data_IF_500662528509
#
_entry.id   IF_500662528509
#
_cell.length_a   1.000
_cell.length_b   1.000
_cell.length_c   1.000
_cell.angle_alpha   90.00
_cell.angle_beta   90.00
_cell.angle_gamma   90.00
#
_symmetry.space_group_name_H-M   'P 1'
#
loop_
_entity.id
_entity.type
_entity.pdbx_description
1 polymer ?
#
# COMPACT_ATOMS: atom_id res chain seq x y z
N UNK A 1 -28.86 -16.58 -42.65
CA UNK A 1 -27.54 -16.84 -42.70
C UNK A 1 -27.25 -16.16 -41.27
N UNK A 2 -26.65 -16.73 -39.79
CA UNK A 2 -26.83 -16.57 -38.45
C UNK A 2 -25.61 -15.41 -38.24
N UNK A 3 -25.48 -14.58 -38.07
CA UNK A 3 -24.40 -13.95 -37.37
C UNK A 3 -23.54 -14.14 -36.47
N UNK A 4 -22.37 -14.70 -37.19
CA UNK A 4 -20.94 -15.20 -35.92
C UNK A 4 -20.71 -13.41 -35.29
N UNK A 5 -21.17 -13.72 -33.88
CA UNK A 5 -20.85 -12.29 -32.92
C UNK A 5 -19.39 -13.30 -32.51
N UNK A 6 -18.52 -12.22 -33.03
CA UNK A 6 -16.71 -12.54 -32.62
C UNK A 6 -16.62 -11.90 -31.44
N UNK A 7 -16.53 -12.92 -30.83
CA UNK A 7 -15.95 -12.44 -29.00
C UNK A 7 -14.51 -11.87 -29.26
N UNK A 8 -14.62 -10.80 -29.21
CA UNK A 8 -12.88 -10.38 -29.35
C UNK A 8 -12.49 -10.72 -27.66
N UNK A 9 -11.21 -12.27 -27.86
CA UNK A 9 -10.60 -12.24 -26.74
C UNK A 9 -10.72 -11.43 -25.73
N UNK A 10 -10.75 -10.90 -24.40
CA UNK A 10 -10.31 -10.23 -23.61
C UNK A 10 -8.47 -10.42 -23.53
N UNK A 11 -8.21 -8.74 -24.09
CA UNK A 11 -7.05 -8.70 -23.85
C UNK A 11 -6.30 -9.28 -23.23
N UNK A 12 -4.63 -9.87 -23.15
CA UNK A 12 -3.99 -9.61 -22.38
C UNK A 12 -3.50 -8.65 -21.58
N UNK A 13 -3.19 -8.23 -20.22
CA UNK A 13 -3.04 -6.96 -19.33
C UNK A 13 -1.93 -6.86 -20.42
N UNK A 14 -2.21 -5.21 -20.52
CA UNK A 14 -0.89 -4.95 -20.90
C UNK A 14 -0.21 -3.63 -20.04
N UNK A 15 0.65 -4.77 -19.42
CA UNK A 15 1.33 -4.45 -17.71
C UNK A 15 2.57 -2.95 -17.82
N UNK A 16 3.37 -3.14 -19.21
CA UNK A 16 4.23 -1.96 -19.24
C UNK A 16 3.55 -0.64 -19.93
N UNK A 17 2.74 -0.68 -20.89
CA UNK A 17 2.01 0.56 -20.59
C UNK A 17 1.02 1.23 -19.82
N UNK A 18 0.51 0.17 -18.99
CA UNK A 18 -0.56 0.62 -17.98
C UNK A 18 0.60 1.35 -16.61
N UNK A 19 1.67 0.50 -16.94
CA UNK A 19 2.38 1.33 -15.54
C UNK A 19 3.20 3.03 -16.44
N UNK A 20 3.39 2.94 -17.86
CA UNK A 20 3.92 4.39 -18.42
C UNK A 20 2.61 5.09 -17.92
N UNK A 21 1.59 4.72 -18.39
CA UNK A 21 0.64 5.94 -18.17
C UNK A 21 -0.25 6.15 -16.78
N UNK A 22 0.19 5.45 -16.18
CA UNK A 22 -0.18 5.47 -14.59
C UNK A 22 0.92 6.38 -13.98
N UNK A 23 2.23 6.19 -14.14
CA UNK A 23 3.84 7.05 -13.78
C UNK A 23 3.10 8.45 -15.07
N UNK A 24 2.74 8.81 -15.84
CA UNK A 24 2.94 9.78 -16.11
C UNK A 24 1.95 10.69 -16.04
N UNK A 25 0.57 10.30 -15.29
CA UNK A 25 -0.31 11.20 -14.05
C UNK A 25 -0.17 11.05 -12.86
N UNK A 26 1.00 10.31 -11.82
CA UNK A 26 1.45 10.58 -10.80
C UNK A 26 2.31 11.76 -11.09
N UNK A 27 3.29 11.28 -11.99
CA UNK A 27 4.59 12.05 -12.18
C UNK A 27 3.96 14.18 -12.43
N UNK A 28 2.68 13.95 -13.18
CA UNK A 28 2.26 15.36 -13.16
C UNK A 28 1.38 15.84 -11.68
N UNK A 29 1.49 15.34 -11.11
CA UNK A 29 0.66 15.04 -9.94
C UNK A 29 -0.65 14.91 -9.50
N UNK A 30 -1.26 14.38 -10.24
CA UNK A 30 -2.30 13.68 -10.37
C UNK A 30 -2.75 12.46 -9.49
N UNK A 31 -3.56 12.06 -9.40
CA UNK A 31 -4.76 10.79 -8.47
C UNK A 31 -4.61 9.73 -9.52
N UNK A 32 -4.08 8.49 -8.61
CA UNK A 32 -4.59 7.38 -9.74
C UNK A 32 -5.75 6.16 -9.03
N UNK A 33 -6.63 5.35 -9.43
CA UNK A 33 -6.53 3.90 -9.13
C UNK A 33 -6.03 3.29 -9.40
N UNK A 34 -5.23 2.10 -8.62
CA UNK A 34 -4.73 1.25 -8.78
C UNK A 34 -4.79 -0.07 -8.21
N UNK A 35 -4.28 -1.13 -9.59
CA UNK A 35 -4.93 -2.67 -8.78
C UNK A 35 -3.47 -2.91 -7.74
N UNK A 36 -3.44 -3.48 -6.46
CA UNK A 36 -1.90 -3.94 -5.93
C UNK A 36 -2.63 -5.26 -5.53
N UNK A 37 -1.87 -7.00 -5.04
CA UNK A 37 -2.29 -7.67 -4.74
C UNK A 37 -2.86 -7.96 -3.45
N UNK A 38 -3.21 -6.99 -2.71
CA UNK A 38 -4.31 -7.38 -1.35
C UNK A 38 -5.01 -5.99 -1.85
N UNK A 39 -5.59 -5.50 -2.92
CA UNK A 39 -6.45 -4.67 -3.27
C UNK A 39 -6.60 -3.83 -3.74
N UNK A 40 -7.86 -2.67 -4.39
CA UNK A 40 -7.30 -1.46 -4.96
C UNK A 40 -6.69 -0.13 -4.06
N UNK A 41 -5.69 0.52 -4.95
CA UNK A 41 -5.33 1.48 -3.94
C UNK A 41 -5.47 2.99 -5.07
N UNK A 42 -5.95 3.88 -3.99
CA UNK A 42 -5.86 5.19 -4.39
C UNK A 42 -4.90 6.08 -4.20
N UNK A 43 -3.76 6.29 -5.23
CA UNK A 43 -2.26 7.27 -5.05
C UNK A 43 -2.27 8.70 -5.72
N UNK A 44 -1.65 9.31 -4.65
CA UNK A 44 -1.39 10.77 -5.33
C UNK A 44 -0.27 10.87 -5.58
N UNK A 45 0.49 11.85 -6.43
CA UNK A 45 1.88 12.21 -6.98
C UNK A 45 2.02 13.96 -6.52
N UNK A 46 1.10 14.20 -5.60
CA UNK A 46 1.19 15.62 -4.87
C UNK A 46 0.60 15.96 -3.80
N UNK A 47 1.20 16.55 -3.27
CA UNK A 47 0.94 17.16 -1.61
C UNK A 47 -1.01 17.49 -2.30
N UNK A 48 -1.16 18.34 -3.05
CA UNK A 48 -2.86 18.36 -3.75
C UNK A 48 -3.59 17.33 -3.76
N UNK A 49 -2.87 16.38 -4.06
CA UNK A 49 -3.60 15.11 -4.44
C UNK A 49 -3.72 13.94 -3.17
N UNK A 50 -2.80 14.21 -2.93
CA UNK A 50 -3.04 13.36 -1.18
C UNK A 50 -4.04 14.30 -0.48
N UNK A 51 -4.29 15.23 -0.28
CA UNK A 51 -4.93 16.18 0.26
C UNK A 51 -6.30 15.76 -0.41
N UNK A 52 -6.61 16.08 -1.65
CA UNK A 52 -7.72 15.44 -2.34
C UNK A 52 -7.98 14.37 -1.74
N UNK A 53 -7.59 13.47 -1.99
CA UNK A 53 -7.77 11.96 -1.42
C UNK A 53 -8.15 11.66 -0.13
N UNK A 54 -7.28 12.37 0.86
CA UNK A 54 -7.25 12.41 2.27
C UNK A 54 -9.02 12.92 2.76
N UNK A 55 -9.05 14.51 2.10
CA UNK A 55 -10.46 14.78 2.21
C UNK A 55 -11.54 14.15 1.84
N UNK A 56 -11.88 13.27 0.45
CA UNK A 56 -12.77 12.75 0.15
C UNK A 56 -12.78 11.52 0.91
N UNK A 57 -11.66 10.57 1.16
CA UNK A 57 -12.06 9.52 2.06
C UNK A 57 -12.63 10.21 3.78
N UNK A 58 -12.71 11.07 4.05
CA UNK A 58 -12.98 11.64 5.08
C UNK A 58 -11.89 11.01 6.31
N UNK A 59 -10.83 11.15 6.17
CA UNK A 59 -9.96 10.51 6.79
C UNK A 59 -10.01 10.91 8.36
N UNK A 60 -9.72 9.98 9.21
CA UNK A 60 -9.32 10.59 10.53
C UNK A 60 -8.39 10.78 10.65
N UNK A 61 -7.17 12.16 11.32
CA UNK A 61 -6.12 12.40 11.05
C UNK A 61 -5.21 12.13 11.68
N UNK A 62 -4.94 10.73 12.43
CA UNK A 62 -4.61 10.05 12.87
C UNK A 62 -4.30 8.91 12.06
N UNK A 63 -4.70 8.32 11.24
CA UNK A 63 -4.36 7.64 10.09
C UNK A 63 -3.48 8.40 9.01
N UNK A 64 -2.09 7.56 8.81
CA UNK A 64 -0.80 7.71 7.54
C UNK A 64 -1.82 7.66 6.12
N UNK A 65 -0.78 7.98 5.08
CA UNK A 65 -0.22 7.93 4.12
C UNK A 65 0.99 6.76 4.00
N UNK A 66 0.82 5.49 3.17
CA UNK A 66 1.90 4.94 3.15
C UNK A 66 2.74 5.33 1.81
N UNK A 67 3.85 5.81 1.73
CA UNK A 67 4.70 5.74 0.71
C UNK A 67 4.75 4.80 -0.22
N UNK A 68 4.63 4.89 -1.64
CA UNK A 68 5.09 3.96 -2.35
C UNK A 68 5.98 3.85 -3.10
N UNK A 69 7.02 2.37 -3.07
CA UNK A 69 8.39 2.24 -2.75
C UNK A 69 8.62 0.88 -3.84
N UNK A 70 9.95 0.34 -4.06
CA UNK A 70 10.22 -0.61 -4.34
C UNK A 70 11.04 -1.00 -3.22
N UNK A 71 11.78 -2.39 -3.43
CA UNK A 71 12.79 -3.33 -2.40
C UNK A 71 13.85 -2.58 -1.92
N UNK A 72 14.40 -2.08 -3.01
CA UNK A 72 15.84 -1.01 -2.88
C UNK A 72 15.27 0.07 -2.18
N UNK A 73 14.17 0.83 -2.37
CA UNK A 73 14.20 2.10 -1.98
C UNK A 73 13.46 1.93 0.18
N UNK A 74 13.00 0.70 0.14
CA UNK A 74 12.69 0.64 1.29
C UNK A 74 13.70 0.48 2.26
N UNK A 75 15.35 -0.49 1.85
CA UNK A 75 16.09 -0.24 2.33
C UNK A 75 17.01 0.95 2.21
N UNK A 76 16.79 1.98 1.56
CA UNK A 76 17.29 3.01 1.34
C UNK A 76 16.98 3.75 2.34
N UNK A 77 15.38 4.18 2.28
CA UNK A 77 14.83 4.65 3.22
C UNK A 77 14.58 4.36 4.66
N UNK A 78 14.19 3.03 4.98
CA UNK A 78 14.02 2.44 6.32
C UNK A 78 15.61 2.32 7.08
N UNK A 79 15.59 2.72 8.21
CA UNK A 79 16.80 2.50 9.24
C UNK A 79 16.52 1.13 10.19
N UNK A 80 16.82 -0.11 9.49
CA UNK A 80 16.56 -1.51 9.86
C UNK A 80 17.92 -2.19 10.44
N UNK A 81 18.09 -2.84 11.69
CA UNK A 81 19.05 -3.26 11.83
C UNK A 81 18.85 -4.78 11.09
N UNK A 82 20.14 -5.06 11.03
CA UNK A 82 20.32 -6.39 9.49
C UNK A 82 19.11 -7.59 9.78
N UNK A 83 18.93 -8.08 11.27
CA UNK A 83 17.81 -9.11 11.48
C UNK A 83 16.47 -8.65 11.22
N UNK A 84 16.06 -7.63 11.40
CA UNK A 84 14.97 -7.27 11.18
C UNK A 84 14.87 -6.97 9.39
N UNK A 85 15.80 -6.42 9.13
CA UNK A 85 15.77 -5.95 7.29
C UNK A 85 15.62 -7.40 6.69
N UNK A 86 16.57 -8.50 7.55
CA UNK A 86 16.25 -9.92 6.96
C UNK A 86 14.97 -10.70 6.68
N UNK A 87 14.03 -10.60 8.27
CA UNK A 87 12.80 -10.77 8.17
C UNK A 87 12.23 -10.01 7.06
N UNK A 88 12.23 -8.58 6.95
CA UNK A 88 11.73 -7.93 5.36
C UNK A 88 11.66 -8.84 4.75
N UNK A 89 13.19 -9.36 4.16
CA UNK A 89 13.52 -9.79 2.76
C UNK A 89 12.77 -11.32 2.78
N UNK A 90 12.60 -11.71 3.65
CA UNK A 90 12.43 -13.07 3.84
C UNK A 90 10.91 -13.35 3.68
N UNK A 91 10.46 -12.11 4.26
CA UNK A 91 8.90 -12.39 4.20
C UNK A 91 8.82 -12.18 2.75
N UNK A 92 9.05 -11.33 2.32
CA UNK A 92 9.00 -10.27 0.75
C UNK A 92 9.28 -10.93 -0.20
N UNK A 93 10.55 -11.22 -0.05
CA UNK A 93 11.66 -11.65 -1.09
C UNK A 93 11.37 -13.30 -1.60
N UNK A 94 12.01 -13.99 -0.44
CA UNK A 94 12.10 -15.45 -0.66
C UNK A 94 10.51 -16.29 -0.35
N UNK A 95 9.37 -15.82 0.43
CA UNK A 95 8.12 -16.38 0.48
C UNK A 95 7.21 -15.75 -0.68
N UNK A 96 7.47 -14.19 -1.14
CA UNK A 96 6.48 -13.78 -1.89
C UNK A 96 5.66 -13.33 -1.32
N UNK A 97 5.42 -12.93 -0.21
CA UNK A 97 4.29 -12.49 0.68
C UNK A 97 4.65 -11.14 0.55
N UNK A 98 3.07 -10.12 0.79
CA UNK A 98 2.71 -8.63 0.44
C UNK A 98 2.79 -8.25 2.38
N UNK A 99 4.04 -7.51 2.03
CA UNK A 99 4.32 -6.89 3.71
C UNK A 99 3.91 -5.49 3.97
N UNK A 100 3.44 -5.05 5.00
CA UNK A 100 3.27 -3.61 5.77
C UNK A 100 3.83 -3.64 6.19
N UNK A 101 5.46 -2.79 6.31
CA UNK A 101 6.31 -2.37 7.31
C UNK A 101 6.33 -1.01 7.56
N UNK A 102 6.41 -0.87 9.33
CA UNK A 102 6.66 0.69 9.32
C UNK A 102 7.71 0.68 10.43
N UNK A 103 8.72 1.42 9.78
CA UNK A 103 9.82 1.64 11.02
C UNK A 103 10.47 2.69 10.79
N UNK A 104 11.61 2.80 10.99
CA UNK A 104 12.62 4.37 11.35
C UNK A 104 12.74 4.88 9.84
N UNK A 105 12.69 5.88 10.05
CA UNK A 105 13.42 6.43 8.55
C UNK A 105 14.87 7.09 9.00
N UNK A 106 15.87 6.24 8.11
CA UNK A 106 17.21 6.79 7.50
C UNK A 106 17.17 8.74 7.35
N UNK A 107 17.48 9.55 8.05
CA UNK A 107 17.69 10.97 7.88
C UNK A 107 18.54 11.09 6.17
N UNK A 108 17.97 12.08 5.56
CA UNK A 108 18.75 12.83 4.85
C UNK A 108 18.85 11.44 3.09
N UNK A 109 17.58 11.60 2.83
CA UNK A 109 17.27 10.44 1.78
C UNK A 109 16.42 11.27 0.99
N UNK A 110 16.99 11.39 -0.53
CA UNK A 110 16.91 12.70 -1.33
C UNK A 110 15.42 12.60 -1.59
N UNK A 111 14.68 11.63 -1.97
CA UNK A 111 13.32 11.01 -1.90
C UNK A 111 12.12 11.71 -0.78
N UNK A 112 12.59 12.04 0.03
CA UNK A 112 12.00 12.39 1.49
C UNK A 112 11.92 13.88 1.73
N UNK A 113 13.08 14.17 1.14
CA UNK A 113 13.49 15.85 0.85
C UNK A 113 13.06 16.23 -0.01
N UNK A 114 12.30 15.70 -0.81
CA UNK A 114 10.99 16.16 -2.10
C UNK A 114 10.17 16.35 -1.44
N UNK A 115 9.47 15.86 -0.06
CA UNK A 115 8.01 15.66 0.51
C UNK A 115 7.74 16.92 1.16
N UNK A 116 6.89 17.76 0.95
CA UNK A 116 6.06 18.72 1.89
C UNK A 116 6.23 18.70 3.16
N UNK A 117 6.41 19.76 4.13
CA UNK A 117 5.96 19.14 5.63
C UNK A 117 4.87 18.64 6.00
N UNK A 118 4.10 19.23 5.25
CA UNK A 118 2.68 19.25 5.72
C UNK A 118 2.22 17.22 5.20
N UNK A 119 2.54 17.27 4.11
CA UNK A 119 2.46 15.77 3.76
C UNK A 119 3.07 14.98 4.72
N UNK A 120 4.07 15.05 5.06
CA UNK A 120 5.71 14.40 5.36
C UNK A 120 4.94 14.04 6.86
N UNK A 121 4.35 15.11 7.52
CA UNK A 121 4.42 14.73 8.92
C UNK A 121 2.36 14.02 8.67
N UNK A 122 1.41 13.90 7.59
CA UNK A 122 0.43 13.15 7.56
C UNK A 122 0.87 11.64 7.20
N UNK A 123 1.97 11.81 6.92
CA UNK A 123 2.55 10.30 6.61
C UNK A 123 3.24 9.65 7.18
N UNK A 124 4.36 10.22 8.41
CA UNK A 124 4.88 9.74 9.39
C UNK A 124 4.51 10.31 10.88
N UNK A 125 4.79 9.08 11.81
CA UNK A 125 4.58 8.94 12.85
C UNK A 125 6.04 8.96 13.82
N UNK A 126 6.07 9.48 15.25
CA UNK A 126 7.54 9.08 15.72
C UNK A 126 8.60 8.73 15.45
N UNK A 127 8.62 9.62 14.30
CA UNK A 127 10.15 8.96 13.31
C UNK A 127 10.46 8.19 12.62
N UNK A 128 8.92 7.50 12.09
CA UNK A 128 8.61 6.34 11.29
C UNK A 128 7.54 6.86 10.23
N UNK A 129 7.88 5.00 8.79
CA UNK A 129 7.20 6.04 7.75
C UNK A 129 6.24 4.09 7.79
N UNK A 130 5.37 4.32 7.32
CA UNK A 130 5.07 2.66 6.62
C UNK A 130 5.11 2.49 5.00
N UNK A 131 5.38 1.45 4.62
CA UNK A 131 5.23 0.99 3.39
C UNK A 131 4.76 -0.48 2.90
N UNK A 132 4.42 -0.56 1.93
CA UNK A 132 4.18 -1.67 1.80
C UNK A 132 4.88 -2.00 0.58
N UNK A 133 5.07 -4.01 0.94
CA UNK A 133 6.29 -4.33 -0.12
C UNK A 133 5.75 -4.87 -0.80
N UNK A 134 6.12 -6.29 -2.34
CA UNK A 134 5.47 -6.88 -2.79
C UNK A 134 3.89 -6.83 -2.71
N UNK A 135 3.79 -5.25 -3.76
CA UNK A 135 2.69 -5.34 -3.73
C UNK A 135 1.76 -5.55 -4.82
N UNK A 136 2.33 -6.34 -6.16
CA UNK A 136 3.01 -6.50 -7.23
C UNK A 136 3.47 -5.66 -8.26
N UNK A 137 3.33 -6.04 -9.22
CA UNK A 137 3.92 -5.32 -10.88
C UNK A 137 3.75 -4.18 -10.72
N UNK A 138 2.81 -3.83 -10.84
CA UNK A 138 2.12 -2.07 -10.92
C UNK A 138 2.85 -1.58 -9.77
N UNK A 139 2.49 -1.75 -8.43
CA UNK A 139 3.09 -1.29 -7.34
C UNK A 139 4.57 -0.97 -6.69
N UNK A 140 5.02 -2.60 -7.00
CA UNK A 140 6.51 -1.96 -7.80
C UNK A 140 7.21 -1.30 -8.45
N UNK A 141 6.84 -1.47 -9.81
CA UNK A 141 7.18 -1.02 -10.68
C UNK A 141 6.98 0.99 -10.91
N UNK A 142 5.87 1.24 -10.07
CA UNK A 142 5.94 3.25 -9.49
C UNK A 142 6.79 3.08 -8.51
N UNK A 143 6.78 2.30 -7.57
CA UNK A 143 7.69 2.47 -6.13
C UNK A 143 9.27 2.78 -6.77
N UNK A 144 9.58 2.13 -7.68
CA UNK A 144 10.65 2.57 -8.36
C UNK A 144 10.78 3.58 -9.24
N UNK A 145 9.86 3.52 -10.06
CA UNK A 145 9.79 5.15 -10.63
C UNK A 145 9.84 6.48 -9.55
N UNK A 146 9.25 6.40 -8.58
CA UNK A 146 9.05 7.48 -7.59
C UNK A 146 10.49 7.57 -6.77
N UNK A 147 11.25 6.84 -6.56
CA UNK A 147 12.27 6.45 -6.15
C UNK A 147 13.71 7.05 -7.25
N UNK A 148 13.67 6.56 -8.42
CA UNK A 148 14.48 6.89 -9.66
C UNK A 148 14.59 8.50 -9.53
N UNK A 149 13.27 8.90 -10.03
CA UNK A 149 12.80 10.11 -10.50
C UNK A 149 12.62 11.49 -8.97
N UNK A 150 13.51 10.68 -7.77
CA UNK A 150 12.82 11.82 -6.83
C UNK A 150 11.66 12.23 -6.70
N UNK A 151 10.45 11.77 -6.67
CA UNK A 151 8.95 12.50 -7.15
C UNK A 151 8.22 11.41 -5.75
N UNK A 152 7.88 11.65 -5.09
CA UNK A 152 7.28 11.33 -3.78
C UNK A 152 5.64 10.90 -4.27
N UNK A 153 5.39 9.73 -3.84
CA UNK A 153 3.80 8.96 -4.35
C UNK A 153 3.65 8.68 -3.19
N UNK A 154 2.34 8.77 -2.82
CA UNK A 154 2.06 8.45 -1.58
C UNK A 154 0.44 7.21 -1.76
N UNK A 155 0.41 5.98 -1.14
CA UNK A 155 -1.17 5.76 -1.39
C UNK A 155 -2.03 5.54 -0.12
N UNK A 156 -3.18 4.88 -0.22
CA UNK A 156 -3.95 4.39 0.51
C UNK A 156 -4.64 3.42 0.13
N UNK A 157 -5.94 2.77 0.98
CA UNK A 157 -6.74 1.83 -0.04
C UNK A 157 -7.85 2.79 -1.01
N UNK A 158 -8.22 2.15 -2.23
CA UNK A 158 -9.35 3.02 -2.84
C UNK A 158 -10.77 2.59 -2.39
N UNK A 159 -11.07 3.02 -1.02
CA UNK A 159 -12.60 3.10 -0.37
C UNK A 159 -12.75 4.36 0.60
N UNK A 160 -14.08 4.56 0.68
CA UNK A 160 -14.21 5.62 1.90
C UNK A 160 -13.91 5.06 3.14
N UNK A 161 -13.32 6.07 4.46
CA UNK A 161 -12.95 5.59 5.25
C UNK A 161 -13.88 4.40 6.54
N UNK A 162 -13.17 3.10 6.96
CA UNK A 162 -14.16 2.23 7.38
C UNK A 162 -15.11 0.99 7.00
N UNK A 163 -14.81 1.57 5.21
CA UNK A 163 -15.84 0.54 4.62
C UNK A 163 -14.92 -0.59 4.09
N UNK A 164 -14.24 -1.41 4.85
CA UNK A 164 -13.33 -2.13 3.97
C UNK A 164 -12.60 -1.93 2.90
N UNK A 165 -11.40 -2.58 2.68
CA UNK A 165 -10.51 -2.20 0.93
C UNK A 165 -11.75 -3.68 0.35
N UNK A 166 -11.58 -2.57 -1.05
CA UNK A 166 -12.38 -2.89 -1.95
C UNK A 166 -10.96 -3.68 -3.03
N UNK A 167 -11.77 -5.54 -3.57
CA UNK A 167 -11.05 -6.09 -4.57
C UNK A 167 -11.08 -6.43 -5.69
N UNK A 168 -12.25 -5.34 -6.35
CA UNK A 168 -12.55 -5.13 -7.56
C UNK A 168 -13.01 -3.54 -7.50
N UNK A 169 -12.84 -2.80 -9.15
CA UNK A 169 -12.14 -1.63 -9.42
C UNK A 169 -13.97 -0.91 -9.10
N UNK A 170 -15.07 -1.93 -9.73
CA UNK A 170 -16.63 -1.83 -9.65
C UNK A 170 -17.26 -1.49 -8.16
N UNK A 171 -16.24 -2.14 -7.06
CA UNK A 171 -16.67 -1.99 -6.04
C UNK A 171 -16.05 -0.72 -5.01
N UNK A 172 -15.33 0.03 -5.67
CA UNK A 172 -14.71 1.18 -5.10
C UNK A 172 -16.01 2.32 -5.15
N UNK A 173 -15.90 3.01 -4.37
CA UNK A 173 -17.35 4.03 -4.38
C UNK A 173 -17.22 5.23 -5.46
N UNK A 174 -18.41 5.63 -5.95
CA UNK A 174 -18.14 6.48 -6.50
C UNK A 174 -17.26 7.76 -6.72
N UNK A 175 -17.31 8.64 -5.04
CA UNK A 175 -16.88 9.92 -4.55
C UNK A 175 -15.54 9.36 -4.69
N UNK A 176 -14.81 7.84 -4.32
CA UNK A 176 -13.22 7.72 -4.64
C UNK A 176 -12.89 7.95 -5.84
N UNK A 177 -13.99 6.98 -7.10
CA UNK A 177 -13.73 6.94 -8.60
C UNK A 177 -13.71 8.56 -9.21
N UNK A 178 -14.63 9.27 -8.89
CA UNK A 178 -14.75 11.04 -9.10
C UNK A 178 -13.51 11.54 -8.99
N UNK A 179 -12.57 11.25 -7.98
CA UNK A 179 -11.28 12.08 -7.93
C UNK A 179 -10.13 11.56 -8.71
N UNK A 180 -10.11 10.17 -9.31
CA UNK A 180 -8.92 9.59 -10.13
C UNK A 180 -8.94 10.45 -11.49
N UNK A 181 -7.88 10.81 -11.67
CA UNK A 181 -7.05 11.04 -13.25
C UNK A 181 -7.29 9.77 -13.77
N UNK A 182 -6.77 8.67 -13.27
CA UNK A 182 -6.85 7.43 -13.85
C UNK A 182 -7.15 6.26 -12.96
N UNK A 183 -8.04 5.71 -13.94
CA UNK A 183 -8.46 3.86 -13.24
C UNK A 183 -7.71 2.83 -13.89
N UNK A 184 -6.84 2.10 -13.35
CA UNK A 184 -6.96 1.05 -13.78
C UNK A 184 -7.68 -0.12 -13.37
N UNK A 185 -8.60 -1.31 -14.67
CA UNK A 185 -8.95 -2.12 -14.08
C UNK A 185 -8.19 -3.68 -14.65
N UNK A 186 -7.87 -4.38 -13.73
CA UNK A 186 -7.24 -5.65 -13.72
C UNK A 186 -7.94 -6.43 -12.94
N UNK A 187 -9.32 -6.43 -12.42
CA UNK A 187 -10.55 -7.57 -11.92
C UNK A 187 -10.13 -7.87 -10.87
N UNK A 188 -10.43 -9.17 -10.23
CA UNK A 188 -10.28 -9.39 -9.10
C UNK A 188 -9.12 -9.03 -8.73
N UNK A 189 -8.80 -9.29 -6.91
CA UNK A 189 -7.82 -8.95 -6.76
C UNK A 189 -7.03 -10.50 -5.70
N UNK A 190 -5.89 -10.98 -5.90
CA UNK A 190 -5.24 -11.89 -5.47
C UNK A 190 -5.81 -12.82 -4.05
N UNK A 191 -5.40 -11.60 -3.19
CA UNK A 191 -6.10 -11.51 -2.03
C UNK A 191 -7.03 -11.58 -1.40
N UNK A 192 -8.15 -11.38 -2.44
CA UNK A 192 -9.47 -10.90 -2.16
C UNK A 192 -10.31 -12.04 -1.35
N UNK A 193 -9.71 -12.56 -0.89
CA UNK A 193 -10.19 -14.03 -0.22
C UNK A 193 -10.29 -13.73 1.47
N UNK A 194 -9.56 -12.73 1.78
CA UNK A 194 -8.96 -12.55 3.63
C UNK A 194 -9.83 -11.08 4.29
N UNK A 195 -10.17 -10.50 2.69
CA UNK A 195 -11.28 -9.65 2.73
C UNK A 195 -10.54 -8.42 3.94
N UNK A 196 -9.37 -8.34 3.62
CA UNK A 196 -8.71 -7.66 4.21
C UNK A 196 -7.60 -7.05 3.47
N UNK A 197 -6.96 -5.56 3.66
CA UNK A 197 -5.96 -5.18 2.93
C UNK A 197 -4.52 -5.85 3.73
N UNK A 198 -3.63 -5.74 3.33
CA UNK A 198 -1.77 -6.04 3.79
C UNK A 198 -2.13 -6.25 5.16
N UNK A 199 -1.49 -7.30 5.63
CA UNK A 199 -0.72 -7.21 6.94
C UNK A 199 0.18 -6.16 7.00
N UNK A 200 0.00 -5.33 8.55
CA UNK A 200 1.24 -4.24 8.44
C UNK A 200 1.37 -4.91 10.04
N UNK A 201 3.03 -4.44 10.61
CA UNK A 201 3.88 -4.54 11.52
C UNK A 201 5.09 -3.26 11.52
N UNK A 202 4.83 -2.66 12.96
CA UNK A 202 5.94 -2.42 13.17
C UNK A 202 7.25 -3.22 13.39
N UNK A 203 8.18 -2.86 12.55
CA UNK A 203 9.26 -2.73 12.89
C UNK A 203 9.99 -2.09 14.24
N UNK A 204 9.76 -1.74 14.89
CA UNK A 204 10.49 -0.77 15.94
C UNK A 204 10.50 -1.96 17.56
N UNK A 205 9.00 -2.35 17.40
CA UNK A 205 8.96 -3.54 18.31
C UNK A 205 8.36 -4.47 18.05
N UNK A 206 7.93 -5.11 16.81
CA UNK A 206 7.35 -6.50 16.37
C UNK A 206 5.78 -6.20 15.93
N UNK A 207 4.81 -5.03 16.78
CA UNK A 207 3.58 -5.19 17.06
C UNK A 207 3.25 -5.45 15.78
N UNK A 208 2.12 -5.80 15.60
CA UNK A 208 1.29 -5.97 14.79
C UNK A 208 -0.11 -4.83 14.49
N UNK A 209 0.30 -4.07 13.54
CA UNK A 209 -0.56 -2.64 13.44
C UNK A 209 -2.36 -3.38 12.53
N UNK A 210 -1.54 -4.14 12.31
CA UNK A 210 -2.76 -5.18 11.30
C UNK A 210 -2.55 -6.03 10.71
N UNK A 211 -3.64 -6.90 11.52
CA UNK A 211 -4.19 -8.75 11.34
C UNK A 211 -4.67 -8.08 9.58
N UNK A 212 -3.75 -8.85 8.25
CA UNK A 212 -4.68 -8.46 7.03
C UNK A 212 -4.00 -9.55 6.21
N UNK A 213 -4.06 -9.65 4.75
CA UNK A 213 -3.86 -10.29 3.93
C UNK A 213 -2.47 -11.15 4.46
N UNK A 214 -2.68 -12.27 4.05
CA UNK A 214 -1.35 -13.63 4.21
C UNK A 214 -0.76 -13.73 5.82
N UNK A 215 -1.68 -13.15 6.78
CA UNK A 215 -0.74 -13.01 8.05
C UNK A 215 -0.52 -14.38 8.61
N UNK A 216 -1.57 -15.42 8.36
CA UNK A 216 -1.21 -16.88 9.10
C UNK A 216 0.13 -17.12 8.17
N UNK A 217 0.50 -16.76 7.35
CA UNK A 217 1.58 -17.47 6.52
C UNK A 217 2.84 -16.63 6.81
N UNK A 218 3.15 -15.08 7.07
CA UNK A 218 3.82 -13.86 7.83
C UNK A 218 4.09 -14.70 9.18
N UNK A 219 3.27 -14.87 9.54
CA UNK A 219 3.32 -15.26 11.07
C UNK A 219 4.34 -16.52 11.51
N UNK A 220 3.82 -17.48 10.48
CA UNK A 220 4.69 -19.04 10.28
C UNK A 220 5.92 -18.92 10.11
N UNK A 221 6.01 -17.51 9.10
CA UNK A 221 7.72 -17.49 8.18
C UNK A 221 8.43 -16.51 9.81
N UNK A 222 8.13 -15.98 10.22
CA UNK A 222 8.51 -15.22 11.36
C UNK A 222 8.56 -15.85 12.22
N UNK A 223 7.92 -16.70 13.11
CA UNK A 223 8.16 -18.12 13.98
C UNK A 223 8.80 -18.95 13.53
N UNK A 224 9.63 -19.56 12.76
CA UNK A 224 9.97 -20.60 11.83
C UNK A 224 11.39 -20.11 12.04
N UNK A 225 11.38 -19.06 11.34
CA UNK A 225 13.03 -18.55 10.58
C UNK A 225 13.88 -17.83 11.88
N UNK A 226 12.72 -16.97 12.76
CA UNK A 226 13.23 -15.75 13.52
C UNK A 226 12.99 -16.05 14.84
N UNK A 227 12.03 -17.01 15.15
CA UNK A 227 11.73 -16.59 16.40
C UNK A 227 10.95 -15.87 16.98
N UNK A 228 9.96 -15.37 16.14
CA UNK A 228 9.08 -14.22 16.74
C UNK A 228 7.66 -14.84 16.44
N UNK A 229 6.98 -14.51 17.95
CA UNK A 229 5.65 -14.50 18.05
C UNK A 229 4.73 -13.41 17.64
N UNK A 230 4.19 -13.53 17.00
CA UNK A 230 2.99 -12.49 16.63
C UNK A 230 1.25 -13.15 17.06
N UNK A 231 0.81 -11.70 17.57
CA UNK A 231 -0.63 -12.38 18.42
C UNK A 231 -1.62 -13.19 17.30
N UNK A 232 -1.90 -14.24 18.15
CA UNK A 232 -3.35 -14.69 17.64
C UNK A 232 -4.40 -13.98 16.55
N UNK A 233 -4.43 -13.83 15.52
CA UNK A 233 -5.79 -13.61 14.94
C UNK A 233 -7.15 -13.61 15.75
N UNK A 234 -7.99 -12.52 16.37
CA UNK A 234 -9.01 -13.13 16.81
C UNK A 234 -10.33 -13.58 15.99
N UNK A 235 -10.22 -13.40 14.57
CA UNK A 235 -11.18 -13.40 13.56
C UNK A 235 -11.83 -12.41 13.52
N UNK A 236 -12.37 -12.19 11.62
CA UNK A 236 -12.89 -11.35 10.83
C UNK A 236 -14.88 -10.70 12.20
N UNK A 237 -15.20 -11.65 12.55
CA UNK A 237 -16.33 -11.66 13.46
C UNK A 237 -16.32 -10.49 14.55
N UNK A 238 -14.91 -10.59 15.07
CA UNK A 238 -14.39 -10.12 16.01
C UNK A 238 -13.88 -9.05 15.89
N UNK A 239 -12.97 -8.88 14.93
CA UNK A 239 -12.13 -7.48 14.30
C UNK A 239 -12.15 -7.77 12.65
N UNK A 240 -13.68 -7.33 12.45
CA UNK A 240 -13.41 -7.18 11.03
C UNK A 240 -12.50 -5.83 10.07
N UNK A 241 -11.87 -5.25 10.70
CA UNK A 241 -10.92 -4.25 10.20
C UNK A 241 -9.49 -4.89 10.65
N UNK A 242 -9.07 -6.06 11.16
CA UNK A 242 -7.89 -6.48 11.33
C UNK A 242 -6.71 -5.59 12.13
N UNK A 243 -7.34 -4.43 12.23
CA UNK A 243 -6.75 -3.39 13.31
C UNK A 243 -6.25 -3.83 14.77
N UNK A 244 -5.31 -3.71 15.29
CA UNK A 244 -4.92 -4.45 16.90
C UNK A 244 -4.66 -2.45 17.15
N UNK A 245 -4.23 -1.71 16.69
CA UNK A 245 -3.52 -0.12 17.07
C UNK A 245 -4.47 0.73 16.66
N UNK A 246 -5.64 1.03 15.71
CA UNK A 246 -6.53 2.03 15.11
C UNK A 246 -5.89 3.27 15.56
N UNK A 247 -6.14 3.41 16.50
CA UNK A 247 -6.03 5.10 17.13
C UNK A 247 -4.74 5.69 18.45
N UNK A 248 -3.68 4.50 18.17
CA UNK A 248 -2.55 4.41 18.73
C UNK A 248 -1.92 5.47 18.79
N UNK A 249 -1.41 6.10 17.09
CA UNK A 249 -0.96 7.77 16.64
C UNK A 249 -1.83 8.73 17.24
N UNK A 250 -1.19 9.97 17.54
CA UNK A 250 -1.94 11.16 17.99
C UNK A 250 -2.46 11.66 16.61
N UNK A 251 -3.72 12.44 16.38
CA UNK A 251 -3.81 13.09 15.33
C UNK A 251 -2.45 14.01 14.60
N UNK A 252 -2.09 14.13 13.45
CA UNK A 252 -1.17 14.64 12.72
C UNK A 252 -1.70 16.37 13.30
N UNK A 253 -0.83 17.73 13.77
CA UNK A 253 -1.74 19.19 13.93
C UNK A 253 -1.69 19.59 12.77
#
# INVERSE_FOLDING_TARGET
MAAQFTLLPSSRLHIDSTIHRVWEVLSAGGTAICPNTVGYGIWGGSPEAVDKVFRTKQRGRHKRHALITDDIGQREIHDLEPRKQDMVDCVTVDHDLPMGVVAPIRPGHPLLDRIDPDTFKASTAHGTIGMLLNGGPLHTAIGRLSREALHPVFGSSANMTGTGTKFRLEDVQPEIRAIADIEVDWGLRRYHVYGRSSTIINFIDMSVIRIGSCYELIADVLKRQFDVDLPADPGRDRNPSGHLQEFSLPPFA
#
